data_IF_748472182946
#
_entry.id   IF_748472182946
#
_cell.length_a   1.000
_cell.length_b   1.000
_cell.length_c   1.000
_cell.angle_alpha   90.00
_cell.angle_beta   90.00
_cell.angle_gamma   90.00
#
_symmetry.space_group_name_H-M   'P 1'
#
loop_
_entity.id
_entity.type
_entity.pdbx_description
1 polymer ?
#
# COMPACT_ATOMS: atom_id res chain seq x y z
N UNK A 1 -44.99 -12.44 7.87
CA UNK A 1 -43.78 -11.81 6.89
C UNK A 1 -42.88 -10.79 8.18
N UNK A 2 -42.59 -11.30 8.34
CA UNK A 2 -41.52 -10.45 9.28
C UNK A 2 -40.27 -9.53 8.45
N UNK A 3 -40.76 -8.13 8.58
CA UNK A 3 -39.66 -7.51 7.64
C UNK A 3 -38.15 -7.33 8.36
N UNK A 4 -37.31 -8.08 8.15
CA UNK A 4 -36.07 -8.02 9.06
C UNK A 4 -35.33 -6.19 8.35
N UNK A 5 -35.76 -5.91 9.21
CA UNK A 5 -35.26 -4.57 8.98
C UNK A 5 -33.78 -4.30 9.64
N UNK A 6 -32.70 -4.27 8.87
CA UNK A 6 -31.25 -4.20 8.90
C UNK A 6 -30.96 -2.85 9.52
N UNK A 7 -29.91 -2.72 9.81
CA UNK A 7 -29.87 -0.64 10.51
C UNK A 7 -29.68 0.14 9.18
N UNK A 8 -30.71 1.13 9.16
CA UNK A 8 -30.46 2.11 8.07
C UNK A 8 -30.74 3.35 8.91
N UNK A 9 -29.96 4.38 7.99
CA UNK A 9 -30.28 5.51 8.16
C UNK A 9 -31.31 6.32 8.53
N UNK A 10 -31.84 6.58 9.40
CA UNK A 10 -32.97 7.50 9.88
C UNK A 10 -33.37 8.72 8.70
N UNK A 11 -34.78 8.55 8.05
CA UNK A 11 -35.35 9.31 6.96
C UNK A 11 -35.56 10.57 7.80
N UNK A 12 -35.99 10.69 9.01
CA UNK A 12 -36.76 12.12 9.59
C UNK A 12 -35.53 13.04 9.09
N UNK A 13 -36.17 14.15 8.67
CA UNK A 13 -35.18 15.59 8.17
C UNK A 13 -34.44 16.33 9.12
N UNK A 14 -34.77 15.87 10.54
CA UNK A 14 -34.24 16.29 12.19
C UNK A 14 -32.66 15.53 11.82
N UNK A 15 -32.89 14.55 11.35
CA UNK A 15 -31.32 13.26 11.56
C UNK A 15 -30.49 12.89 10.31
N UNK A 16 -31.55 14.15 9.39
CA UNK A 16 -30.56 13.36 8.11
C UNK A 16 -29.32 14.93 7.80
N UNK A 17 -28.16 14.20 7.77
CA UNK A 17 -27.11 15.63 6.87
C UNK A 17 -28.01 15.91 6.13
N UNK A 18 -27.55 17.15 6.48
CA UNK A 18 -27.80 17.97 5.59
C UNK A 18 -27.06 18.27 3.77
N UNK A 19 -27.93 18.38 2.44
CA UNK A 19 -27.25 18.37 1.82
C UNK A 19 -26.38 19.12 1.02
N UNK A 20 -26.30 20.11 1.79
CA UNK A 20 -25.10 21.58 1.69
C UNK A 20 -24.06 21.46 2.54
N UNK A 21 -23.65 20.41 3.45
CA UNK A 21 -22.68 20.10 4.17
C UNK A 21 -21.38 19.43 3.01
N UNK A 22 -20.89 20.38 2.12
CA UNK A 22 -19.88 20.09 1.57
C UNK A 22 -18.56 19.27 2.32
N UNK A 23 -18.26 18.64 1.94
CA UNK A 23 -17.32 17.97 2.86
C UNK A 23 -15.94 18.63 2.56
N UNK A 24 -15.51 18.96 3.84
CA UNK A 24 -14.11 20.03 3.90
C UNK A 24 -13.25 18.93 2.93
N UNK A 25 -12.59 20.38 2.67
CA UNK A 25 -11.05 19.54 1.39
C UNK A 25 -10.39 18.99 2.00
N UNK A 26 -10.09 17.71 1.00
CA UNK A 26 -9.00 16.73 1.63
C UNK A 26 -7.77 17.63 1.83
N UNK A 27 -7.72 17.10 3.32
CA UNK A 27 -6.29 17.69 4.28
C UNK A 27 -5.09 17.42 2.65
N UNK A 28 -4.35 18.29 3.21
CA UNK A 28 -2.97 18.77 2.06
C UNK A 28 -2.27 17.84 2.31
N UNK A 29 -1.53 16.80 1.28
CA UNK A 29 -0.77 15.78 1.58
C UNK A 29 0.76 16.63 1.58
N UNK A 30 1.48 16.79 2.70
CA UNK A 30 2.88 17.57 2.28
C UNK A 30 3.99 16.59 1.50
N UNK A 31 4.59 17.99 1.09
CA UNK A 31 5.38 17.64 -0.05
C UNK A 31 6.63 16.60 0.90
N UNK A 32 7.07 15.34 0.30
CA UNK A 32 8.37 14.97 0.41
C UNK A 32 8.94 15.24 -0.11
N UNK A 33 9.94 16.09 0.23
CA UNK A 33 10.99 16.41 -0.51
C UNK A 33 11.94 15.19 -0.96
N UNK A 34 11.50 14.82 -2.62
CA UNK A 34 11.78 13.80 -3.38
C UNK A 34 13.47 14.45 -3.45
N UNK A 35 14.34 14.95 -3.14
CA UNK A 35 15.55 15.20 -3.10
C UNK A 35 16.30 14.97 -2.32
N UNK A 36 15.78 14.49 -1.01
CA UNK A 36 16.31 13.67 -0.17
C UNK A 36 16.19 11.81 -0.53
N UNK A 37 17.26 11.43 -1.08
CA UNK A 37 17.31 10.40 -1.15
C UNK A 37 17.14 9.86 0.06
N UNK A 38 16.49 9.30 0.61
CA UNK A 38 17.21 8.68 2.21
C UNK A 38 18.07 7.65 2.19
N UNK A 39 19.56 7.37 2.85
CA UNK A 39 19.76 6.58 3.14
C UNK A 39 19.56 5.75 3.94
N UNK A 40 19.26 4.06 3.29
CA UNK A 40 19.16 3.18 4.56
C UNK A 40 19.13 3.13 5.99
N UNK A 41 18.36 2.57 6.57
CA UNK A 41 18.78 2.49 8.04
C UNK A 41 20.19 1.90 8.68
N UNK A 42 20.68 3.18 9.40
CA UNK A 42 21.62 2.32 9.40
C UNK A 42 22.56 0.83 10.07
N UNK A 43 21.15 0.19 10.88
CA UNK A 43 20.75 -1.31 11.21
C UNK A 43 20.28 -1.91 10.16
N UNK A 44 20.54 -1.10 8.86
CA UNK A 44 19.35 -2.04 7.88
C UNK A 44 17.75 -2.17 8.13
N UNK A 45 17.34 -2.37 7.21
CA UNK A 45 16.09 -2.76 7.53
C UNK A 45 15.15 -3.96 8.31
N UNK A 46 14.29 -4.09 8.45
CA UNK A 46 13.30 -5.00 9.07
C UNK A 46 13.96 -6.57 8.72
N UNK A 47 14.68 -7.41 9.44
CA UNK A 47 15.30 -8.80 9.54
C UNK A 47 14.46 -9.59 9.86
N UNK A 48 13.78 -10.24 9.36
CA UNK A 48 12.87 -11.90 9.34
C UNK A 48 13.58 -13.06 9.08
N UNK A 49 13.76 -13.66 9.69
CA UNK A 49 14.20 -15.19 9.19
C UNK A 49 13.31 -15.49 7.98
N UNK A 50 11.93 -15.03 8.23
CA UNK A 50 10.94 -15.46 7.56
C UNK A 50 10.61 -15.08 6.09
N UNK A 51 11.48 -13.88 6.18
CA UNK A 51 11.29 -12.90 4.92
C UNK A 51 13.30 -13.74 3.76
N UNK A 52 13.74 -13.67 4.91
CA UNK A 52 14.92 -14.42 4.15
C UNK A 52 14.82 -15.64 3.51
N UNK A 53 14.02 -16.45 3.73
CA UNK A 53 13.46 -17.73 3.63
C UNK A 53 12.57 -17.53 2.16
N UNK A 54 11.95 -16.50 2.31
CA UNK A 54 11.00 -16.03 1.31
C UNK A 54 11.58 -15.41 0.10
N UNK A 55 12.54 -14.70 0.18
CA UNK A 55 13.50 -13.76 -0.88
C UNK A 55 14.45 -14.51 -1.56
N UNK A 56 15.34 -15.69 -0.05
CA UNK A 56 16.29 -16.53 -0.52
C UNK A 56 16.17 -17.49 -1.57
N UNK A 57 15.17 -18.03 -1.86
CA UNK A 57 14.21 -19.16 -3.06
C UNK A 57 14.72 -18.04 -4.39
N UNK A 58 14.55 -16.75 -4.36
CA UNK A 58 14.25 -16.16 -6.20
C UNK A 58 15.84 -15.86 -6.13
N UNK A 59 16.64 -15.48 -5.06
CA UNK A 59 17.91 -15.28 -5.52
C UNK A 59 18.91 -16.25 -6.44
N UNK A 60 18.26 -17.51 -6.24
CA UNK A 60 19.40 -18.32 -7.17
C UNK A 60 18.67 -18.05 -8.54
N UNK A 61 17.37 -17.74 -8.93
CA UNK A 61 17.04 -17.47 -10.70
C UNK A 61 18.03 -16.52 -10.88
N UNK A 62 18.30 -15.52 -10.43
CA UNK A 62 18.57 -13.77 -11.53
C UNK A 62 20.20 -14.11 -11.60
N UNK A 63 20.67 -14.92 -11.25
CA UNK A 63 22.32 -15.51 -11.07
C UNK A 63 22.73 -16.53 -11.92
N UNK A 64 21.21 -16.99 -13.18
CA UNK A 64 21.31 -17.60 -13.91
C UNK A 64 20.95 -17.58 -15.53
N UNK A 65 20.90 -16.22 -15.58
CA UNK A 65 20.59 -15.81 -16.83
C UNK A 65 21.32 -14.89 -17.64
N UNK A 66 22.48 -14.20 -17.17
CA UNK A 66 23.75 -13.57 -17.72
C UNK A 66 24.69 -14.61 -18.66
N UNK A 67 24.34 -15.54 -18.83
CA UNK A 67 25.63 -16.35 -20.07
C UNK A 67 25.25 -17.19 -21.14
N UNK A 68 23.80 -16.59 -21.57
CA UNK A 68 23.27 -17.61 -22.79
C UNK A 68 23.80 -16.67 -24.26
N UNK A 69 24.35 -15.57 -23.69
CA UNK A 69 24.10 -14.83 -24.81
C UNK A 69 25.79 -14.75 -26.11
N UNK A 70 26.62 -14.79 -25.26
CA UNK A 70 27.80 -14.11 -25.20
C UNK A 70 28.86 -15.64 -26.21
N UNK A 71 28.05 -16.80 -26.84
CA UNK A 71 28.27 -18.21 -27.36
C UNK A 71 27.77 -18.04 -28.72
N UNK A 72 27.58 -16.76 -29.76
CA UNK A 72 27.28 -17.31 -30.82
C UNK A 72 27.90 -15.83 -31.45
N UNK A 73 29.27 -15.98 -31.62
CA UNK A 73 29.70 -14.85 -32.72
C UNK A 73 31.53 -15.59 -33.42
#
# INVERSE_FOLDING_TARGET
MEAEQGCTTPKNQEYQIQVGMACPPPPRKKKIDRRTKRDPPKNGYFQSPELDIFFGGAAAHHQGRELAWAAQV
#
